data_IF_217974071813
#
_entry.id   IF_217974071813
#
_cell.length_a   1.000
_cell.length_b   1.000
_cell.length_c   1.000
_cell.angle_alpha   90.00
_cell.angle_beta   90.00
_cell.angle_gamma   90.00
#
_symmetry.space_group_name_H-M   'P 1'
#
loop_
_entity.id
_entity.type
_entity.pdbx_description
1 polymer ?
#
# COMPACT_ATOMS: atom_id res chain seq x y z
N UNK A 1 10.15 5.50 5.99
CA UNK A 1 9.42 4.76 6.87
C UNK A 1 8.41 4.38 6.79
N UNK A 2 7.01 4.07 6.10
CA UNK A 2 6.24 3.11 5.93
C UNK A 2 5.96 2.48 4.38
N UNK A 3 7.19 3.17 3.31
CA UNK A 3 6.80 2.54 2.29
C UNK A 3 8.02 2.05 2.03
N UNK A 4 9.17 1.86 2.78
CA UNK A 4 10.34 1.17 3.29
C UNK A 4 10.20 -0.29 4.12
N UNK A 5 9.02 -0.35 4.19
CA UNK A 5 9.07 -1.93 5.00
C UNK A 5 8.86 -1.66 6.69
N UNK A 6 8.84 0.08 7.61
CA UNK A 6 8.43 -0.21 8.59
C UNK A 6 6.82 -0.24 8.87
N UNK A 7 7.03 -1.20 10.40
CA UNK A 7 5.43 -1.19 10.83
C UNK A 7 5.08 0.01 11.28
N UNK A 8 3.49 -0.28 11.48
CA UNK A 8 2.43 0.66 11.88
C UNK A 8 3.16 0.93 12.90
N UNK A 9 3.45 0.43 14.13
CA UNK A 9 3.88 0.96 15.40
C UNK A 9 5.16 1.39 15.91
N UNK A 10 6.25 0.37 14.87
CA UNK A 10 7.56 1.12 14.69
C UNK A 10 7.57 3.29 14.28
N UNK A 11 6.71 2.85 13.34
CA UNK A 11 6.27 4.34 12.73
C UNK A 11 5.33 5.26 13.67
N UNK A 12 4.39 4.54 14.56
CA UNK A 12 4.00 5.72 15.25
C UNK A 12 4.91 5.88 16.60
N UNK A 13 5.58 4.78 17.16
CA UNK A 13 6.64 5.18 18.11
C UNK A 13 7.52 6.65 17.72
N UNK A 14 8.11 6.14 16.47
CA UNK A 14 9.18 7.66 15.94
C UNK A 14 8.51 8.91 15.55
N UNK A 15 7.24 8.67 14.89
CA UNK A 15 6.49 10.04 15.24
C UNK A 15 5.95 10.55 16.12
N UNK A 16 5.84 9.72 17.58
CA UNK A 16 5.03 10.61 18.42
C UNK A 16 3.61 10.11 18.70
N UNK A 17 2.50 9.57 17.53
CA UNK A 17 1.41 9.26 17.21
C UNK A 17 0.81 8.18 17.60
N UNK A 18 -0.88 7.97 17.82
CA UNK A 18 -1.12 6.98 18.12
C UNK A 18 -1.30 5.74 16.64
N UNK A 19 -1.13 4.61 16.58
CA UNK A 19 -1.00 3.58 15.60
C UNK A 19 -2.16 3.54 15.03
N UNK A 20 -3.22 4.16 15.64
CA UNK A 20 -4.43 4.52 14.94
C UNK A 20 -4.47 5.36 13.60
N UNK A 21 -3.83 7.01 14.39
CA UNK A 21 -3.01 7.48 13.27
C UNK A 21 -2.74 6.99 12.06
N UNK A 22 -1.78 6.27 12.52
CA UNK A 22 -1.33 5.91 11.29
C UNK A 22 -1.85 5.14 10.37
N UNK A 23 -2.41 3.95 10.50
CA UNK A 23 -3.60 3.24 9.92
C UNK A 23 -4.59 4.29 9.34
N UNK A 24 -4.90 4.96 9.71
CA UNK A 24 -5.89 6.13 9.02
C UNK A 24 -5.46 6.62 7.56
N UNK A 25 -4.28 7.03 7.72
CA UNK A 25 -3.37 7.78 6.72
C UNK A 25 -3.00 6.34 5.60
N UNK A 26 -2.91 5.03 6.13
CA UNK A 26 -2.03 4.04 5.53
C UNK A 26 -4.13 3.64 4.65
N UNK A 27 -5.37 3.90 5.23
CA UNK A 27 -6.25 3.79 4.36
C UNK A 27 -6.29 4.93 3.75
N UNK A 28 -6.19 6.06 3.63
CA UNK A 28 -6.48 6.79 2.94
C UNK A 28 -5.67 6.93 2.03
N UNK A 29 -4.83 6.60 1.68
CA UNK A 29 -3.50 6.62 0.66
C UNK A 29 -4.11 5.38 -0.09
N UNK A 30 -4.09 4.17 0.56
CA UNK A 30 -4.90 2.68 -0.30
C UNK A 30 -5.68 3.20 -1.16
N UNK A 31 -6.93 3.95 -0.32
CA UNK A 31 -7.91 4.55 -1.20
C UNK A 31 -7.70 5.53 -2.69
N UNK A 32 -6.81 6.37 -2.08
CA UNK A 32 -6.46 7.31 -3.49
C UNK A 32 -5.77 6.57 -4.34
N UNK A 33 -4.61 5.73 -4.03
CA UNK A 33 -4.01 4.59 -5.16
C UNK A 33 -4.93 3.11 -6.14
N UNK A 34 -5.95 3.11 -5.39
CA UNK A 34 -7.07 2.43 -5.89
C UNK A 34 -7.78 3.18 -7.28
N UNK A 35 -8.10 4.55 -6.63
CA UNK A 35 -8.43 5.84 -7.85
C UNK A 35 -7.55 5.98 -8.89
N UNK A 36 -6.03 5.94 -8.70
CA UNK A 36 -5.09 6.54 -9.27
C UNK A 36 -4.82 5.40 -10.45
N UNK A 37 -4.72 4.27 -9.68
CA UNK A 37 -4.78 2.48 -10.57
C UNK A 37 -5.79 2.57 -11.38
N UNK A 38 -6.90 2.82 -10.89
CA UNK A 38 -8.42 2.68 -11.85
C UNK A 38 -8.16 3.55 -12.86
N UNK A 39 -7.53 4.60 -12.83
CA UNK A 39 -7.55 5.66 -13.71
C UNK A 39 -6.62 5.78 -14.79
N UNK A 40 -5.92 5.43 -14.35
CA UNK A 40 -4.32 4.54 -15.49
C UNK A 40 -4.50 4.05 -16.03
N UNK A 41 -4.88 2.76 -15.14
CA UNK A 41 -4.68 1.36 -16.16
C UNK A 41 -5.46 0.80 -16.73
N UNK A 42 -6.60 1.80 -17.94
CA UNK A 42 -7.23 1.42 -18.57
C UNK A 42 -6.77 1.41 -20.12
N UNK A 43 -7.39 0.35 -20.67
CA UNK A 43 -7.44 0.47 -22.66
C UNK A 43 -5.72 0.30 -22.75
N UNK A 44 -5.07 -0.49 -21.82
CA UNK A 44 -3.83 -0.78 -21.96
C UNK A 44 -3.59 -1.42 -23.48
N UNK A 45 -2.83 -1.38 -24.01
CA UNK A 45 -2.20 -2.46 -25.40
C UNK A 45 -0.61 -2.57 -25.72
N UNK A 46 -0.81 -4.12 -25.03
CA UNK A 46 1.08 -3.95 -24.47
C UNK A 46 1.11 -5.30 -25.61
N UNK A 47 2.18 -5.18 -26.48
CA UNK A 47 3.05 -6.96 -26.65
C UNK A 47 2.98 -7.61 -26.40
N UNK A 48 3.79 -7.43 -24.79
CA UNK A 48 4.56 -8.42 -24.00
C UNK A 48 3.44 -8.15 -22.60
N UNK A 49 3.21 -9.12 -21.68
CA UNK A 49 3.08 -8.91 -20.38
C UNK A 49 3.64 -9.94 -19.61
N UNK A 50 4.38 -8.95 -18.67
CA UNK A 50 4.59 -9.69 -17.67
C UNK A 50 4.37 -10.02 -16.16
N UNK A 51 4.13 -11.20 -15.96
CA UNK A 51 3.09 -11.68 -14.72
C UNK A 51 4.58 -11.73 -13.53
N UNK A 52 4.01 -11.17 -12.40
CA UNK A 52 5.06 -10.62 -11.51
C UNK A 52 4.71 -11.78 -10.01
N UNK A 53 5.13 -12.52 -9.54
CA UNK A 53 4.93 -13.59 -8.74
C UNK A 53 4.99 -13.09 -7.12
N UNK A 54 4.60 -11.75 -6.63
CA UNK A 54 4.55 -11.36 -5.88
C UNK A 54 3.42 -11.45 -4.54
N UNK A 55 3.63 -12.78 -3.55
CA UNK A 55 2.79 -13.31 -3.28
C UNK A 55 3.23 -13.09 -1.77
N UNK A 56 1.77 -12.01 -0.97
CA UNK A 56 2.27 -11.75 0.32
C UNK A 56 1.20 -12.32 1.31
N UNK A 57 1.50 -12.78 2.15
CA UNK A 57 0.55 -13.33 3.41
C UNK A 57 -0.70 -11.99 3.93
N UNK A 58 -1.54 -12.24 3.08
CA UNK A 58 -2.49 -11.47 3.67
C UNK A 58 -3.59 -11.32 5.47
N UNK A 59 -3.10 -12.79 5.96
CA UNK A 59 -3.75 -12.82 7.66
C UNK A 59 -2.61 -13.72 8.06
N UNK A 60 -2.11 -13.17 9.32
CA UNK A 60 -1.35 -14.29 10.13
C UNK A 60 -2.39 -15.21 10.35
N UNK A 61 -1.73 -16.66 10.74
CA UNK A 61 -2.10 -18.14 11.38
C UNK A 61 -2.30 -17.25 12.72
#
# INVERSE_FOLDING_TARGET
MLGEGSGIRETARVLGITPATVLRLVRRVGQHVQTTVAHHLQGLFTEEIQLDELWSFLRKK
#
